data_IF_453012101478
#
_entry.id   IF_453012101478
#
_cell.length_a   1.000
_cell.length_b   1.000
_cell.length_c   1.000
_cell.angle_alpha   90.00
_cell.angle_beta   90.00
_cell.angle_gamma   90.00
#
_symmetry.space_group_name_H-M   'P 1'
#
loop_
_entity.id
_entity.type
_entity.pdbx_description
1 polymer ?
#
# COMPACT_ATOMS: atom_id res chain seq x y z
N UNK A 1 -20.09 21.49 12.60
CA UNK A 1 -20.16 20.49 11.83
C UNK A 1 -18.92 20.05 10.94
N UNK A 2 -17.66 19.59 11.92
CA UNK A 2 -16.72 18.94 12.09
C UNK A 2 -16.62 17.84 12.25
N UNK A 3 -17.34 16.89 12.91
CA UNK A 3 -17.29 15.26 13.29
C UNK A 3 -17.71 14.78 11.97
N UNK A 4 -18.57 15.21 11.33
CA UNK A 4 -18.81 14.05 10.72
C UNK A 4 -18.04 13.68 8.84
N UNK A 5 -17.14 14.97 8.83
CA UNK A 5 -16.14 15.26 7.48
C UNK A 5 -14.95 14.32 8.29
N UNK A 6 -14.65 14.35 9.39
CA UNK A 6 -13.44 13.66 9.93
C UNK A 6 -14.26 11.94 10.33
N UNK A 7 -15.10 11.23 10.21
CA UNK A 7 -15.67 9.95 9.82
C UNK A 7 -15.78 9.64 8.90
N UNK A 8 -16.60 10.43 7.81
CA UNK A 8 -15.92 10.05 6.46
C UNK A 8 -14.47 9.75 5.67
N UNK A 9 -13.49 10.83 6.38
CA UNK A 9 -12.12 10.57 6.07
C UNK A 9 -11.58 9.24 6.88
N UNK A 10 -11.82 9.22 8.10
CA UNK A 10 -11.73 7.98 8.54
C UNK A 10 -12.16 6.59 7.92
N UNK A 11 -13.03 6.15 7.00
CA UNK A 11 -13.73 5.43 6.68
C UNK A 11 -13.37 5.47 5.95
N UNK A 12 -12.75 6.11 4.41
CA UNK A 12 -12.13 6.61 3.24
C UNK A 12 -10.84 5.50 3.60
N UNK A 13 -9.81 5.92 4.54
CA UNK A 13 -8.61 5.76 4.98
C UNK A 13 -8.88 4.07 5.30
N UNK A 14 -9.97 3.89 6.08
CA UNK A 14 -10.18 2.07 6.18
C UNK A 14 -10.69 1.35 5.11
N UNK A 15 -11.11 1.82 4.47
CA UNK A 15 -11.55 1.48 2.74
C UNK A 15 -9.83 1.28 1.92
N UNK A 16 -9.47 2.13 1.41
CA UNK A 16 -8.22 2.31 0.92
C UNK A 16 -6.89 1.12 1.19
N UNK A 17 -6.91 0.88 3.03
CA UNK A 17 -6.05 0.10 3.33
C UNK A 17 -6.87 -1.59 3.11
N UNK A 18 -8.02 -1.62 3.40
CA UNK A 18 -8.82 -2.95 3.32
C UNK A 18 -8.37 -3.21 1.60
N UNK A 19 -8.61 -2.26 0.82
CA UNK A 19 -8.05 -2.61 -0.61
C UNK A 19 -6.65 -2.73 -0.83
N UNK A 20 -5.57 -2.24 -0.75
CA UNK A 20 -4.36 -2.50 -0.32
C UNK A 20 -3.84 -3.82 0.06
N UNK A 21 -4.46 -4.39 1.29
CA UNK A 21 -4.52 -6.03 1.69
C UNK A 21 -5.09 -7.08 0.58
N UNK A 22 -6.72 -6.78 0.08
CA UNK A 22 -7.15 -7.87 -0.54
C UNK A 22 -7.13 -7.51 -2.33
N UNK A 23 -6.63 -6.57 -2.75
CA UNK A 23 -6.42 -6.47 -3.76
C UNK A 23 -5.14 -5.59 -4.14
N UNK A 24 -4.27 -5.95 -3.20
CA UNK A 24 -2.77 -5.52 -3.59
C UNK A 24 -2.11 -5.64 -4.85
N UNK A 25 -1.50 -4.48 -5.46
CA UNK A 25 -0.70 -4.37 -6.58
C UNK A 25 0.22 -5.03 -6.43
N UNK A 26 0.37 -6.25 -7.03
CA UNK A 26 1.23 -6.99 -7.67
C UNK A 26 2.39 -6.49 -7.79
N UNK A 27 3.93 -6.49 -7.43
CA UNK A 27 5.04 -6.78 -8.08
C UNK A 27 5.88 -8.24 -8.06
N UNK A 28 6.41 -8.68 -8.85
CA UNK A 28 7.31 -9.93 -8.86
C UNK A 28 8.43 -9.28 -9.75
N UNK A 29 9.07 -8.80 -9.60
CA UNK A 29 10.00 -8.34 -10.00
C UNK A 29 10.17 -8.38 -11.62
N UNK A 30 12.01 -8.57 -12.25
CA UNK A 30 12.25 -8.98 -13.40
C UNK A 30 11.96 -7.91 -14.86
N UNK A 31 10.52 -7.45 -15.17
CA UNK A 31 10.07 -6.99 -16.39
C UNK A 31 8.82 -5.73 -16.03
N UNK A 32 8.76 -6.53 -14.32
CA UNK A 32 7.64 -5.09 -13.66
C UNK A 32 8.70 -3.92 -13.90
N UNK A 33 7.87 -2.64 -14.18
CA UNK A 33 8.49 -1.26 -13.98
C UNK A 33 8.80 -0.92 -12.51
N UNK A 34 9.67 -1.14 -11.84
CA UNK A 34 9.84 -0.87 -10.25
C UNK A 34 9.48 0.65 -10.15
N UNK A 35 9.60 1.39 -11.03
CA UNK A 35 9.57 3.05 -10.09
C UNK A 35 8.23 3.60 -9.87
N UNK A 36 7.18 2.72 -11.29
CA UNK A 36 6.02 2.93 -11.59
C UNK A 36 5.92 2.49 -10.48
N UNK A 37 5.36 1.24 -9.84
CA UNK A 37 5.05 0.25 -8.99
C UNK A 37 5.61 1.28 -7.66
N UNK A 38 6.84 1.43 -7.11
CA UNK A 38 6.96 2.09 -5.82
C UNK A 38 6.18 4.09 -5.92
N UNK A 39 6.31 4.50 -7.39
CA UNK A 39 5.03 5.69 -7.19
C UNK A 39 3.78 5.44 -6.89
N UNK A 40 3.37 4.39 -7.64
CA UNK A 40 1.64 3.83 -7.42
C UNK A 40 1.65 3.89 -5.64
N UNK A 41 2.30 3.16 -5.45
CA UNK A 41 2.29 2.34 -4.40
C UNK A 41 2.45 3.63 -2.54
N UNK A 42 3.31 4.29 -3.34
CA UNK A 42 3.84 5.35 -2.27
C UNK A 42 2.62 6.65 -2.10
N UNK A 43 1.94 6.55 -3.28
CA UNK A 43 1.05 7.99 -3.67
C UNK A 43 -0.22 7.40 -2.57
N UNK A 44 -0.52 5.83 -2.74
CA UNK A 44 -1.79 4.84 -1.83
C UNK A 44 -1.82 5.23 -0.30
N UNK A 45 -0.30 4.81 0.28
CA UNK A 45 -0.27 5.13 1.45
C UNK A 45 -0.27 6.60 1.96
N UNK A 46 0.42 7.45 1.10
CA UNK A 46 0.52 8.79 1.47
C UNK A 46 -1.16 9.46 1.70
N UNK A 47 -2.17 8.92 0.73
CA UNK A 47 -3.73 9.04 0.78
C UNK A 47 -4.03 8.85 1.70
N UNK A 48 -3.95 7.05 2.57
CA UNK A 48 -4.08 6.42 3.68
C UNK A 48 -3.58 7.02 5.01
N UNK A 49 -2.68 8.03 4.65
CA UNK A 49 -2.31 8.48 6.06
C UNK A 49 -0.88 7.20 6.59
N UNK A 50 -0.61 6.52 6.10
CA UNK A 50 0.16 5.33 6.42
C UNK A 50 1.13 5.62 7.32
N UNK A 51 1.36 5.34 8.52
CA UNK A 51 2.68 5.44 9.62
C UNK A 51 3.87 5.01 8.83
N UNK A 52 5.30 5.57 8.78
CA UNK A 52 6.50 5.43 7.84
C UNK A 52 6.36 3.56 8.61
N UNK A 53 6.42 3.50 9.75
CA UNK A 53 6.88 2.36 11.12
C UNK A 53 5.88 1.31 10.04
N UNK A 54 4.72 1.69 9.47
CA UNK A 54 3.72 0.06 8.88
C UNK A 54 3.63 0.42 7.54
N UNK A 55 4.67 0.75 6.83
CA UNK A 55 4.54 0.70 5.18
C UNK A 55 5.25 -0.28 4.64
N UNK A 56 6.75 -0.80 5.57
CA UNK A 56 7.16 -1.83 5.21
C UNK A 56 6.33 -3.38 5.14
N UNK A 57 5.75 -3.48 6.20
CA UNK A 57 4.81 -4.61 6.44
C UNK A 57 4.03 -4.75 5.26
N UNK A 58 2.80 -3.06 5.11
CA UNK A 58 1.83 -3.25 3.76
C UNK A 58 2.36 -3.69 2.59
N UNK A 59 3.67 -3.36 1.91
CA UNK A 59 4.41 -3.20 0.85
C UNK A 59 4.45 -4.77 0.80
N UNK A 60 5.07 -5.76 2.18
CA UNK A 60 5.11 -7.06 1.87
C UNK A 60 4.42 -7.77 1.42
N UNK A 61 2.80 -7.36 1.32
CA UNK A 61 1.45 -7.97 0.99
C UNK A 61 1.32 -7.82 -0.65
N UNK A 62 2.26 -7.27 -1.04
CA UNK A 62 2.31 -6.60 -2.65
C UNK A 62 2.96 -7.39 -3.61
N UNK A 63 4.50 -8.22 -2.12
CA UNK A 63 5.80 -8.34 -3.09
C UNK A 63 4.88 -10.33 -3.79
N UNK A 64 5.54 -10.59 -4.35
CA UNK A 64 5.42 -12.05 -5.27
C UNK A 64 6.47 -12.56 -6.18
N UNK A 65 6.58 -13.90 -6.31
CA UNK A 65 7.67 -14.41 -6.80
C UNK A 65 9.02 -13.95 -6.15
N UNK A 66 9.82 -13.64 -7.06
CA UNK A 66 11.54 -13.52 -7.00
C UNK A 66 11.68 -12.14 -6.01
N UNK A 67 10.46 -11.16 -6.35
CA UNK A 67 10.27 -10.19 -5.33
C UNK A 67 10.02 -10.26 -3.76
N UNK A 68 9.22 -10.76 -3.31
CA UNK A 68 8.92 -11.53 -1.49
C UNK A 68 10.37 -12.76 -1.13
N UNK A 69 10.51 -13.22 -2.52
CA UNK A 69 12.63 -13.86 -2.00
C UNK A 69 13.08 -13.43 -1.64
N UNK A 70 13.32 -12.48 -2.35
CA UNK A 70 14.72 -11.49 -1.73
C UNK A 70 14.20 -10.82 -0.57
N UNK A 71 13.22 -10.48 -0.20
CA UNK A 71 12.63 -9.46 0.34
C UNK A 71 12.26 -10.20 2.05
N UNK A 72 12.35 -11.52 1.57
CA UNK A 72 12.78 -12.59 3.01
C UNK A 72 14.17 -13.24 3.24
N UNK A 73 15.02 -13.04 2.47
CA UNK A 73 16.16 -13.40 2.78
C UNK A 73 16.78 -11.81 3.54
#
# INVERSE_FOLDING_TARGET
>A
STFVLDETINDLRKAIVSDLIKNPKIFKGGKDDVNKWIDDTEHLLDVAHIPESSRLDLISYSLRGDALQWFKT
#
